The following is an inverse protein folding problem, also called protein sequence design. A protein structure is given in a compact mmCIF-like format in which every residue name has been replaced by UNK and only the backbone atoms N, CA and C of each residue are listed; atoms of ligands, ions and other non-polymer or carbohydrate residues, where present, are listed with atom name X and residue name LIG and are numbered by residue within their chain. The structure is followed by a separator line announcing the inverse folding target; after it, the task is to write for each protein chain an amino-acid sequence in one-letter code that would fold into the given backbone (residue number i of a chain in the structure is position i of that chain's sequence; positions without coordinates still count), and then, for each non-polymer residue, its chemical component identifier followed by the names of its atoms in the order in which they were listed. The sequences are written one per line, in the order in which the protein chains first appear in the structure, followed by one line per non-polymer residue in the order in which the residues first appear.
data_IF_412655360893
#
_entry.id   IF_412655360893
#
_cell.length_a   1.000
_cell.length_b   1.000
_cell.length_c   1.000
_cell.angle_alpha   90.00
_cell.angle_beta   90.00
_cell.angle_gamma   90.00
#
_symmetry.space_group_name_H-M   'P 1'
#
loop_
_entity.id
_entity.type
_entity.pdbx_description
1 polymer ?
#
# COMPACT_ATOMS: atom_id res chain seq x y z
N UNK A 1 4.37 1.80 21.21
CA UNK A 1 3.71 2.90 21.79
C UNK A 1 4.87 3.90 22.03
N UNK A 2 5.49 3.83 22.80
CA UNK A 2 6.58 5.27 23.07
C UNK A 2 7.11 5.63 21.77
N UNK A 3 7.69 4.90 20.79
CA UNK A 3 8.35 5.24 19.89
C UNK A 3 7.36 5.34 18.70
N UNK A 4 6.57 5.15 18.26
CA UNK A 4 5.36 5.15 17.23
C UNK A 4 4.85 6.49 17.58
N UNK A 5 4.66 6.33 19.23
CA UNK A 5 3.84 7.84 19.27
C UNK A 5 4.76 9.14 19.28
N UNK A 6 5.84 9.25 18.86
CA UNK A 6 7.43 10.38 18.51
C UNK A 6 7.02 10.13 17.03
N UNK A 7 6.69 9.24 16.31
CA UNK A 7 6.88 9.76 14.65
C UNK A 7 5.72 11.33 14.30
N UNK A 8 6.39 11.61 13.57
CA UNK A 8 5.62 13.03 13.47
C UNK A 8 5.97 13.55 11.43
N UNK A 9 5.16 13.23 11.22
CA UNK A 9 5.15 13.45 9.72
C UNK A 9 3.72 13.54 8.66
N UNK A 10 3.67 14.91 7.95
CA UNK A 10 2.42 15.58 7.40
C UNK A 10 1.97 14.24 6.53
N UNK A 11 2.03 12.96 6.05
CA UNK A 11 1.66 11.71 5.66
C UNK A 11 1.67 10.71 6.37
N UNK A 12 1.48 10.70 8.02
CA UNK A 12 1.27 9.99 9.10
C UNK A 12 0.42 10.55 9.82
N UNK A 13 -1.24 9.71 10.37
CA UNK A 13 -2.07 9.80 11.30
C UNK A 13 -1.58 9.96 12.60
N UNK A 14 -1.21 11.36 13.14
CA UNK A 14 -0.54 11.62 14.18
C UNK A 14 -1.52 11.14 15.75
N UNK A 15 -0.76 10.42 16.94
CA UNK A 15 -1.47 10.20 17.49
C UNK A 15 -1.22 11.63 18.81
N UNK A 16 -2.31 11.75 18.95
CA UNK A 16 -2.39 13.23 19.69
C UNK A 16 -2.16 12.56 21.64
N UNK A 17 -2.77 11.27 21.68
CA UNK A 17 -2.74 10.99 23.12
C UNK A 17 -3.53 9.50 23.59
N UNK A 18 -2.97 8.96 24.31
CA UNK A 18 -3.63 7.77 24.97
C UNK A 18 -4.29 7.85 26.34
N UNK A 19 -5.23 7.00 26.15
CA UNK A 19 -5.93 6.91 27.44
C UNK A 19 -5.86 5.15 27.80
N UNK A 20 -5.53 5.24 29.29
CA UNK A 20 -5.28 3.58 29.99
C UNK A 20 -6.26 3.58 31.20
N UNK A 21 -7.31 2.87 31.06
CA UNK A 21 -8.20 2.58 32.47
C UNK A 21 -8.10 0.96 33.34
N UNK A 22 -7.75 0.71 33.92
CA UNK A 22 -7.59 -0.51 34.08
C UNK A 22 -6.63 -1.48 33.52
N UNK A 23 -7.31 -2.54 33.42
CA UNK A 23 -6.64 -3.94 32.77
C UNK A 23 -6.89 -3.81 31.28
N UNK A 24 -8.15 -3.13 30.97
CA UNK A 24 -9.56 -3.99 29.85
C UNK A 24 -9.33 -2.48 28.83
N UNK A 25 -9.49 -1.70 29.70
CA UNK A 25 -9.88 0.15 28.30
C UNK A 25 -8.34 0.77 28.27
N UNK A 26 -8.24 0.06 26.90
CA UNK A 26 -7.00 1.80 26.12
C UNK A 26 -7.80 1.87 24.77
N UNK A 27 -7.39 3.15 25.35
CA UNK A 27 -7.76 4.57 23.77
C UNK A 27 -6.67 4.79 23.23
N UNK A 28 -7.01 5.13 21.73
CA UNK A 28 -5.92 5.84 21.21
C UNK A 28 -6.64 6.92 20.83
N UNK A 29 -6.04 8.48 20.79
CA UNK A 29 -6.52 9.63 20.37
C UNK A 29 -5.74 9.97 19.20
N UNK A 30 -6.18 9.99 18.07
CA UNK A 30 -5.78 10.42 16.57
C UNK A 30 -6.05 11.81 16.38
N UNK A 31 -5.43 12.36 15.70
CA UNK A 31 -5.43 13.78 14.97
C UNK A 31 -7.34 13.37 13.89
N UNK A 32 -7.80 14.89 13.95
CA UNK A 32 -9.01 14.33 13.05
C UNK A 32 -8.61 14.26 11.70
N UNK A 33 -9.19 13.27 10.84
CA UNK A 33 -9.21 12.89 9.26
C UNK A 33 -10.80 13.07 9.09
N UNK A 34 -11.22 14.12 8.80
CA UNK A 34 -12.49 14.24 8.83
C UNK A 34 -13.30 13.48 7.55
N UNK A 35 -12.48 13.60 6.60
CA UNK A 35 -12.86 13.01 5.14
C UNK A 35 -12.84 11.22 4.93
N UNK A 36 -12.33 10.41 6.22
CA UNK A 36 -11.83 9.17 6.13
C UNK A 36 -10.68 8.40 5.03
N UNK A 37 -11.13 7.37 4.44
CA UNK A 37 -10.49 6.92 3.73
C UNK A 37 -10.68 7.60 2.56
N UNK A 38 -9.87 7.11 1.13
CA UNK A 38 -10.39 7.31 -0.03
C UNK A 38 -10.91 5.74 -1.01
N UNK A 39 -11.08 4.98 0.10
CA UNK A 39 -11.83 3.97 -0.66
C UNK A 39 -12.99 4.18 -1.15
N UNK A 40 -13.74 5.32 -0.68
CA UNK A 40 -15.14 5.47 -1.13
C UNK A 40 -14.68 6.57 -2.40
N UNK A 41 -14.13 7.57 -2.19
CA UNK A 41 -13.49 8.34 -2.75
C UNK A 41 -13.23 7.50 -4.64
N UNK A 42 -12.64 6.59 -4.33
CA UNK A 42 -11.83 5.80 -5.21
C UNK A 42 -13.03 4.56 -5.91
N UNK A 43 -13.96 3.60 -5.54
CA UNK A 43 -14.40 2.82 -5.78
C UNK A 43 -16.06 2.70 -5.62
N UNK A 44 -16.76 4.09 -5.23
CA UNK A 44 -17.89 4.44 -5.03
C UNK A 44 -18.51 4.46 -6.19
N UNK A 45 -19.65 3.36 -6.56
CA UNK A 45 -20.82 3.45 -7.66
C UNK A 45 -21.56 4.59 -8.19
N UNK A 46 -21.75 5.21 -6.43
CA UNK A 46 -22.80 6.55 -6.21
C UNK A 46 -22.19 8.04 -6.56
N UNK A 47 -20.83 7.93 -6.96
CA UNK A 47 -19.81 8.94 -7.66
C UNK A 47 -19.97 9.04 -8.57
N UNK A 48 -20.94 9.95 -9.36
CA UNK A 48 -20.78 9.97 -10.88
C UNK A 48 -19.52 10.23 -11.30
N UNK A 49 -18.54 10.78 -10.77
CA UNK A 49 -17.41 11.32 -11.23
C UNK A 49 -16.43 10.13 -10.76
N UNK A 50 -15.35 9.55 -11.52
CA UNK A 50 -13.98 8.83 -11.49
C UNK A 50 -13.16 9.71 -11.04
N UNK A 51 -12.45 9.93 -9.61
CA UNK A 51 -11.41 11.52 -9.60
C UNK A 51 -10.26 11.30 -10.60
N UNK A 52 -9.50 12.42 -10.97
CA UNK A 52 -8.48 12.82 -11.57
C UNK A 52 -7.35 11.76 -11.63
N UNK A 53 -6.83 12.11 -12.60
CA UNK A 53 -5.30 11.91 -12.58
C UNK A 53 -4.67 12.23 -11.71
N UNK A 54 -4.43 13.45 -11.35
CA UNK A 54 -3.64 14.36 -10.52
C UNK A 54 -3.92 14.26 -9.23
N UNK A 55 -5.68 13.87 -8.55
CA UNK A 55 -5.75 13.44 -7.21
C UNK A 55 -5.13 12.16 -6.96
N UNK A 56 -5.44 11.34 -7.71
CA UNK A 56 -5.01 9.95 -7.91
C UNK A 56 -3.39 9.49 -7.39
N UNK A 57 -2.65 10.25 -7.78
CA UNK A 57 -1.47 10.43 -7.76
C UNK A 57 -0.75 11.33 -6.87
N UNK A 58 -1.34 12.50 -6.53
CA UNK A 58 -1.32 13.20 -5.06
C UNK A 58 -1.83 11.89 -4.24
N UNK A 59 -2.57 11.16 -4.21
CA UNK A 59 -2.84 10.41 -3.23
C UNK A 59 -1.26 9.11 -2.58
N UNK A 60 -1.27 8.49 -3.83
CA UNK A 60 0.14 7.62 -4.45
C UNK A 60 1.00 8.65 -3.63
N UNK A 61 1.44 9.53 -3.95
CA UNK A 61 3.05 10.14 -3.64
C UNK A 61 2.87 10.54 -1.75
N UNK A 62 1.95 10.95 -1.78
CA UNK A 62 1.42 11.14 -0.45
C UNK A 62 2.33 9.94 0.68
N UNK A 63 1.36 9.15 0.72
CA UNK A 63 0.98 7.15 0.48
C UNK A 63 3.10 6.72 0.82
N UNK A 64 3.71 7.21 -0.85
CA UNK A 64 4.97 6.89 -0.76
C UNK A 64 5.98 7.81 0.16
N UNK A 65 5.63 9.28 0.52
CA UNK A 65 6.14 9.75 1.64
C UNK A 65 6.44 9.47 2.74
N UNK A 66 5.28 8.80 3.35
CA UNK A 66 4.89 8.74 4.37
C UNK A 66 6.04 6.75 4.77
N UNK A 67 5.62 6.46 4.06
CA UNK A 67 6.61 5.35 3.90
C UNK A 67 8.37 5.09 3.79
N UNK A 68 8.22 6.25 3.24
CA UNK A 68 9.84 6.79 3.41
C UNK A 68 10.47 6.89 4.34
N UNK A 69 9.51 8.14 5.10
CA UNK A 69 9.31 8.80 6.70
C UNK A 69 9.91 7.14 7.81
N UNK A 70 8.62 6.28 7.46
CA UNK A 70 9.14 5.31 7.98
C UNK A 70 10.21 4.20 8.17
N UNK A 71 11.01 4.18 6.89
CA UNK A 71 11.77 2.57 6.32
C UNK A 71 12.95 3.79 7.04
N UNK A 72 13.38 5.45 6.51
CA UNK A 72 14.37 6.31 6.15
C UNK A 72 14.99 6.95 6.85
N UNK A 73 13.84 7.86 7.53
CA UNK A 73 14.34 9.01 7.61
C UNK A 73 13.66 8.66 9.87
N UNK A 74 12.57 7.71 10.30
CA UNK A 74 12.90 7.44 11.64
C UNK A 74 14.03 6.93 12.24
N UNK A 75 14.61 7.68 13.52
CA UNK A 75 15.69 7.22 14.36
C UNK A 75 15.49 5.54 14.76
N UNK A 76 14.08 5.26 14.56
CA UNK A 76 14.27 3.74 14.62
C UNK A 76 13.44 3.30 13.43
N UNK A 77 14.19 2.51 12.23
CA UNK A 77 13.33 1.65 10.97
C UNK A 77 12.25 1.36 11.15
N UNK A 78 10.81 1.66 10.89
CA UNK A 78 9.39 0.50 11.22
C UNK A 78 9.31 0.11 10.64
N UNK A 79 9.12 -0.99 10.12
CA UNK A 79 8.17 -1.32 9.03
C UNK A 79 6.60 -1.76 9.44
N UNK A 80 5.67 -1.27 8.63
CA UNK A 80 4.05 -0.81 9.07
C UNK A 80 3.35 -2.11 8.91
N UNK A 81 3.92 -2.97 7.91
CA UNK A 81 2.99 -4.34 7.99
C UNK A 81 1.53 -4.51 7.78
N UNK A 82 0.68 -3.28 7.64
CA UNK A 82 -0.29 -3.54 7.07
C UNK A 82 -0.63 -2.07 6.20
N UNK A 83 -0.30 -1.46 5.24
CA UNK A 83 -0.27 -0.87 4.41
C UNK A 83 -1.83 -1.54 3.67
N UNK A 84 -2.52 -0.55 3.27
CA UNK A 84 -3.64 -0.83 2.75
C UNK A 84 -4.58 0.13 2.53
N UNK A 85 -5.54 0.96 1.44
CA UNK A 85 -6.33 1.69 1.43
C UNK A 85 -7.30 2.23 2.39
N UNK A 86 -7.59 1.19 3.16
CA UNK A 86 -8.18 1.31 4.39
C UNK A 86 -8.00 1.69 5.43
N UNK A 87 -6.66 1.68 5.93
CA UNK A 87 -5.75 2.99 6.67
C UNK A 87 -4.80 3.49 6.58
N UNK A 88 -5.08 4.30 4.75
CA UNK A 88 -4.76 5.76 4.49
C UNK A 88 -6.41 5.87 4.43
N UNK A 89 -5.84 7.81 5.35
CA UNK A 89 -6.74 8.43 5.70
C UNK A 89 -6.93 9.98 5.35
N UNK A 90 -7.64 10.47 5.01
CA UNK A 90 -7.65 11.69 4.38
C UNK A 90 -8.32 13.10 5.25
N UNK A 91 -7.23 14.36 5.48
CA UNK A 91 -7.61 15.36 6.21
C UNK A 91 -8.53 16.07 5.36
N UNK A 92 -8.92 17.11 5.62
CA UNK A 92 -9.32 18.66 5.20
C UNK A 92 -8.83 18.73 4.13
N UNK A 93 -7.35 19.14 4.35
CA UNK A 93 -6.52 19.58 2.93
C UNK A 93 -6.68 18.33 1.72
N UNK A 94 -7.47 17.29 1.65
CA UNK A 94 -6.87 16.13 0.50
C UNK A 94 -5.88 16.05 1.25
N UNK A 95 -4.96 15.65 1.85
CA UNK A 95 -3.79 15.16 2.47
C UNK A 95 -3.77 13.72 2.64
N UNK A 96 -3.25 12.41 2.22
CA UNK A 96 -3.34 11.30 2.51
C UNK A 96 -2.10 11.00 3.24
N UNK A 97 -2.76 10.29 4.57
CA UNK A 97 -1.54 9.96 5.67
C UNK A 97 -2.14 8.74 6.18
N UNK A 98 -1.26 7.64 6.57
CA UNK A 98 -0.87 6.71 6.50
C UNK A 98 -1.41 6.46 7.82
N UNK A 99 -2.39 5.80 8.81
CA UNK A 99 -3.03 5.66 10.02
C UNK A 99 -2.82 4.05 10.25
N UNK A 100 -3.31 3.59 11.73
CA UNK A 100 -3.35 2.13 12.15
C UNK A 100 -2.07 1.57 11.76
N UNK A 101 -1.33 1.69 13.38
CA UNK A 101 0.43 1.14 13.45
C UNK A 101 -0.04 0.19 14.16
N UNK A 102 -0.95 -1.00 14.54
CA UNK A 102 -1.14 -1.79 14.99
C UNK A 102 -0.66 -3.00 14.79
N UNK A 103 0.12 -3.04 13.67
CA UNK A 103 1.15 -4.33 13.68
C UNK A 103 2.67 -3.88 13.13
N UNK A 104 2.78 -2.91 13.41
CA UNK A 104 4.06 -2.09 12.76
C UNK A 104 5.21 -2.81 14.12
N UNK A 105 6.44 -2.83 13.61
CA UNK A 105 7.69 -3.39 14.22
C UNK A 105 8.63 -2.89 13.79
N UNK A 106 9.45 -2.91 15.12
CA UNK A 106 10.56 -1.63 15.13
C UNK A 106 12.03 -2.41 14.98
N UNK A 107 12.48 -1.59 13.97
CA UNK A 107 13.85 -2.82 13.85
C UNK A 107 14.95 -2.11 14.81
N UNK A 108 15.52 -2.96 15.46
CA UNK A 108 17.20 -3.04 15.96
C UNK A 108 18.35 -2.03 15.06
N UNK A 109 18.60 -0.96 15.85
CA UNK A 109 20.29 -0.41 15.33
C UNK A 109 20.59 -1.92 14.84
N UNK A 110 21.21 -2.00 13.24
CA UNK A 110 21.70 -2.44 12.54
C UNK A 110 20.65 -4.22 11.72
N UNK A 111 19.73 -3.86 12.18
CA UNK A 111 18.94 -5.05 12.05
C UNK A 111 18.30 -4.55 10.87
N UNK A 112 18.38 -5.43 9.90
CA UNK A 112 17.67 -5.24 8.61
C UNK A 112 16.08 -6.17 8.35
N UNK A 113 16.13 -7.19 9.29
CA UNK A 113 14.95 -7.95 8.77
C UNK A 113 14.45 -8.50 10.26
N UNK A 114 13.25 -8.71 10.53
CA UNK A 114 12.78 -9.56 11.61
C UNK A 114 11.89 -10.71 11.43
N UNK A 115 11.05 -11.31 12.44
CA UNK A 115 10.71 -12.67 12.45
C UNK A 115 9.08 -11.88 12.67
N UNK A 116 8.23 -12.45 12.60
CA UNK A 116 6.40 -12.31 12.78
C UNK A 116 5.73 -13.40 12.24
N UNK A 117 4.81 -13.69 13.10
CA UNK A 117 4.04 -14.30 12.32
C UNK A 117 3.32 -14.05 11.13
N UNK A 118 2.42 -14.51 10.23
CA UNK A 118 1.69 -13.86 9.02
C UNK A 118 0.28 -12.76 9.82
N UNK A 119 0.85 -11.63 9.31
CA UNK A 119 -0.16 -10.76 9.86
C UNK A 119 0.14 -9.65 8.45
N UNK A 120 -1.29 -8.81 8.71
CA UNK A 120 -1.63 -7.78 7.51
C UNK A 120 -2.93 -8.30 6.96
N UNK A 121 -3.61 -7.81 5.78
CA UNK A 121 -4.46 -7.72 5.17
C UNK A 121 -4.86 -8.94 3.86
N UNK A 122 -5.45 -9.72 4.25
CA UNK A 122 -5.54 -10.62 2.40
C UNK A 122 -5.55 -9.44 1.10
N UNK A 123 -4.75 -10.05 0.22
CA UNK A 123 -4.77 -9.08 -1.01
C UNK A 123 -3.93 -7.83 -0.92
N UNK A 124 -3.24 -7.99 0.54
CA UNK A 124 -1.87 -7.13 0.45
C UNK A 124 -0.53 -7.49 0.84
N UNK A 125 -0.35 -8.78 1.65
CA UNK A 125 0.38 -9.67 2.05
C UNK A 125 1.40 -10.00 0.97
N UNK A 126 2.63 -9.67 1.31
CA UNK A 126 3.70 -9.71 0.56
C UNK A 126 4.23 -11.20 0.58
N UNK A 127 4.33 -12.38 -0.66
CA UNK A 127 4.59 -13.32 -0.72
C UNK A 127 5.99 -14.18 -0.12
N UNK A 128 6.67 -13.61 0.69
CA UNK A 128 7.67 -13.74 1.84
C UNK A 128 6.92 -14.50 3.15
N UNK A 129 6.38 -13.68 3.50
CA UNK A 129 5.40 -13.96 4.88
C UNK A 129 4.48 -15.15 4.78
N UNK A 130 4.08 -15.68 3.51
CA UNK A 130 3.79 -17.23 3.47
C UNK A 130 4.69 -17.95 3.51
N UNK A 131 5.82 -17.71 3.27
CA UNK A 131 7.47 -18.90 3.27
C UNK A 131 7.81 -18.71 4.89
N UNK A 132 7.38 -18.49 5.87
CA UNK A 132 7.71 -18.12 7.24
C UNK A 132 9.05 -17.59 7.00
N UNK A 133 9.52 -16.33 6.06
CA UNK A 133 10.71 -15.93 6.08
C UNK A 133 10.75 -15.08 6.91
N UNK A 134 11.98 -14.36 7.32
CA UNK A 134 12.00 -12.67 7.88
C UNK A 134 11.51 -11.84 6.96
N UNK A 135 10.67 -10.78 7.66
CA UNK A 135 10.58 -9.59 6.96
C UNK A 135 11.39 -8.95 6.72
N UNK A 136 11.54 -7.71 6.00
CA UNK A 136 11.96 -6.69 5.72
C UNK A 136 10.59 -5.21 5.46
N UNK A 137 11.47 -4.20 4.96
CA UNK A 137 10.81 -2.91 4.95
C UNK A 137 10.15 -3.73 3.57
N UNK A 138 10.47 -4.65 2.41
CA UNK A 138 10.14 -4.80 1.38
C UNK A 138 9.03 -5.12 1.52
N UNK A 139 7.86 -6.09 2.72
CA UNK A 139 6.71 -6.19 2.77
C UNK A 139 5.86 -5.21 2.21
N UNK A 140 5.95 -3.75 3.05
CA UNK A 140 5.48 -2.31 2.56
C UNK A 140 5.42 -2.32 1.08
N UNK A 141 6.57 -2.25 0.80
CA UNK A 141 6.84 -1.39 -0.44
C UNK A 141 5.62 -2.87 -1.40
N UNK A 142 5.70 -4.09 -1.37
CA UNK A 142 4.86 -4.93 -1.89
C UNK A 142 3.38 -4.47 -1.32
N UNK A 143 3.09 -4.31 -0.40
CA UNK A 143 1.59 -3.90 -0.17
C UNK A 143 1.43 -2.32 -0.49
N UNK A 144 2.04 -1.53 -0.55
CA UNK A 144 2.15 0.02 -1.48
C UNK A 144 2.05 -0.26 -3.20
N UNK A 145 2.84 -1.67 -3.46
CA UNK A 145 2.05 -1.78 -5.08
C UNK A 145 1.36 -1.93 -5.31
N UNK A 146 0.31 -3.28 -4.63
CA UNK A 146 -1.29 -3.11 -4.31
C UNK A 146 -2.16 -1.83 -4.44
N UNK A 147 -1.41 -1.15 -3.22
CA UNK A 147 -2.65 0.47 -3.19
C UNK A 147 -2.29 1.35 -4.31
N UNK A 148 -1.43 0.90 -4.69
CA UNK A 148 -1.04 1.66 -5.98
C UNK A 148 -1.76 1.44 -7.08
N UNK A 149 -1.86 0.03 -7.70
CA UNK A 149 -2.93 -0.41 -8.76
C UNK A 149 -3.90 -0.04 -8.41
N UNK A 150 -4.67 -0.27 -7.18
CA UNK A 150 -6.33 0.19 -6.60
C UNK A 150 -6.48 1.87 -6.87
N UNK A 151 -5.60 2.71 -6.89
CA UNK A 151 -5.44 4.19 -6.89
C UNK A 151 -5.77 4.64 -8.27
N UNK A 152 -4.80 4.12 -9.24
CA UNK A 152 -4.41 4.40 -10.67
C UNK A 152 -5.38 3.38 -11.51
N UNK A 153 -5.69 2.22 -10.81
CA UNK A 153 -6.87 1.62 -11.96
C UNK A 153 -8.39 2.06 -10.95
N UNK A 154 -8.42 2.72 -10.37
CA UNK A 154 -10.03 2.78 -9.25
C UNK A 154 -10.15 1.88 -9.34
N UNK A 155 -9.66 0.45 -9.09
CA UNK A 155 -10.34 -1.01 -8.85
C UNK A 155 -10.08 -1.60 -7.62
N UNK A 156 -10.44 -2.20 -6.91
CA UNK A 156 -10.48 -2.98 -6.02
C UNK A 156 -9.36 -3.98 -6.03
N UNK A 157 -7.89 -4.42 -5.24
CA UNK A 157 -7.66 -5.47 -5.40
C UNK A 157 -8.01 -6.88 -5.50
N UNK A 158 -9.10 -7.06 -5.02
CA UNK A 158 -9.96 -8.20 -5.00
C UNK A 158 -11.10 -7.61 -5.16
N UNK A 159 -11.78 -8.73 -6.42
CA UNK A 159 -13.14 -8.12 -6.48
C UNK A 159 -13.76 -9.67 -6.82
N UNK A 160 -14.38 -10.23 -6.51
CA UNK A 160 -15.21 -11.60 -6.79
C UNK A 160 -16.43 -11.59 -7.78
N UNK A 161 -16.80 -10.29 -7.81
CA UNK A 161 -17.74 -10.21 -8.76
C UNK A 161 -17.70 -9.98 -10.12
N UNK A 162 -16.64 -9.82 -10.41
CA UNK A 162 -15.23 -10.25 -11.91
C UNK A 162 -15.52 -11.54 -11.74
N UNK A 163 -15.16 -12.16 -13.71
CA UNK A 163 -14.48 -13.20 -14.14
C UNK A 163 -13.06 -13.49 -13.30
N UNK A 164 -12.72 -15.02 -13.00
CA UNK A 164 -12.02 -15.47 -12.25
C UNK A 164 -10.51 -15.29 -12.66
N UNK A 165 -9.96 -15.05 -14.22
CA UNK A 165 -8.96 -14.16 -14.60
C UNK A 165 -8.92 -12.98 -14.01
N UNK A 166 -10.05 -12.06 -13.89
CA UNK A 166 -10.15 -10.60 -13.25
C UNK A 166 -10.07 -10.44 -11.92
N UNK A 167 -10.81 -11.23 -11.18
CA UNK A 167 -10.97 -11.37 -9.63
C UNK A 167 -9.79 -10.80 -8.76
N UNK A 168 -8.49 -11.14 -9.15
CA UNK A 168 -7.30 -10.80 -8.89
C UNK A 168 -6.47 -9.40 -9.53
N UNK A 169 -6.48 -8.12 -9.06
CA UNK A 169 -5.86 -7.14 -9.82
C UNK A 169 -4.69 -7.13 -10.37
N UNK A 170 -3.47 -7.34 -9.80
CA UNK A 170 -2.68 -7.37 -10.12
C UNK A 170 -2.43 -8.71 -10.69
N UNK A 171 -2.87 -9.96 -11.04
CA UNK A 171 -2.76 -10.89 -11.66
C UNK A 171 -3.28 -10.29 -13.41
N UNK A 172 -4.41 -9.80 -13.27
CA UNK A 172 -5.08 -9.02 -14.13
C UNK A 172 -4.18 -7.87 -14.94
N UNK A 173 -3.30 -7.03 -14.03
CA UNK A 173 -2.37 -6.07 -14.52
C UNK A 173 -1.34 -6.47 -15.03
N UNK A 174 -1.11 -7.21 -14.68
CA UNK A 174 0.36 -8.45 -15.28
C UNK A 174 0.12 -8.92 -16.87
N UNK A 175 -1.51 -9.70 -16.54
CA UNK A 175 -2.03 -10.06 -18.23
C UNK A 175 -2.17 -8.78 -19.06
N UNK A 176 -2.94 -7.48 -18.45
CA UNK A 176 -2.46 -6.66 -19.84
C UNK A 176 -1.49 -5.85 -19.96
N UNK A 177 -0.65 -6.07 -19.28
CA UNK A 177 1.14 -5.24 -19.37
C UNK A 177 1.84 -6.48 -20.58
N UNK A 178 1.62 -7.92 -19.82
CA UNK A 178 2.32 -8.46 -21.35
C UNK A 178 1.87 -8.27 -22.42
N UNK A 179 0.09 -8.44 -22.81
CA UNK A 179 -0.69 -8.46 -24.13
C UNK A 179 -0.29 -6.52 -24.81
N UNK A 180 0.32 -5.93 -23.58
CA UNK A 180 -0.04 -4.33 -24.61
C UNK A 180 -1.10 -3.91 -24.16
N UNK A 181 -1.92 -4.00 -23.18
CA UNK A 181 -3.45 -3.89 -23.43
C UNK A 181 -4.02 -2.73 -22.02
N UNK A 182 -2.53 -2.06 -22.05
CA UNK A 182 -2.91 -1.29 -20.68
C UNK A 182 -3.97 -0.59 -20.86
N UNK A 183 -4.81 0.42 -22.03
CA UNK A 183 -6.14 0.71 -22.81
C UNK A 183 -7.13 -0.09 -21.84
N UNK A 184 -7.20 -1.24 -21.41
CA UNK A 184 -7.93 -1.72 -20.29
C UNK A 184 -7.70 -1.28 -18.96
N UNK A 185 -7.16 -1.05 -18.53
CA UNK A 185 -6.69 -0.39 -17.42
C UNK A 185 -7.25 1.25 -17.09
N UNK A 186 -6.72 2.02 -18.00
CA UNK A 186 -6.70 3.82 -18.00
C UNK A 186 -7.52 3.96 -19.56
N UNK A 187 -7.65 5.13 -19.76
CA UNK A 187 -8.25 5.38 -20.92
C UNK A 187 -7.22 5.86 -21.86
N UNK A 188 -6.41 7.08 -21.30
CA UNK A 188 -5.88 8.16 -22.13
C UNK A 188 -4.35 7.59 -21.80
N UNK A 189 -3.35 8.08 -23.71
CA UNK A 189 -2.47 7.34 -23.88
C UNK A 189 -1.18 7.85 -22.90
N UNK A 190 -1.32 8.88 -22.44
CA UNK A 190 -0.43 9.38 -20.97
C UNK A 190 -0.53 8.79 -20.56
N UNK A 191 -1.95 8.41 -19.51
CA UNK A 191 -1.88 7.54 -18.71
C UNK A 191 -1.45 6.04 -18.65
N UNK A 192 -1.66 5.22 -19.86
CA UNK A 192 -1.12 4.54 -19.90
C UNK A 192 0.54 4.50 -20.18
N UNK A 193 1.35 5.43 -20.56
CA UNK A 193 2.40 5.87 -20.96
C UNK A 193 3.22 5.44 -19.38
N UNK A 194 2.40 6.17 -18.49
CA UNK A 194 2.58 6.48 -16.62
C UNK A 194 2.73 5.00 -16.52
N UNK A 195 1.66 4.66 -16.26
CA UNK A 195 1.25 3.50 -16.07
C UNK A 195 2.38 1.96 -16.43
N UNK A 196 2.74 2.11 -17.71
CA UNK A 196 3.77 1.64 -17.95
C UNK A 196 5.41 1.41 -17.53
N UNK A 197 5.73 3.16 -17.16
CA UNK A 197 6.45 3.40 -16.68
C UNK A 197 6.85 3.17 -15.37
N UNK A 198 5.86 2.98 -14.29
CA UNK A 198 5.73 2.14 -13.15
C UNK A 198 5.73 1.22 -13.17
N UNK A 199 4.97 0.42 -13.72
CA UNK A 199 5.45 -1.32 -13.95
C UNK A 199 6.94 -1.42 -14.05
N UNK A 200 7.35 -1.21 -15.25
CA UNK A 200 8.94 -1.33 -15.47
C UNK A 200 9.93 -0.75 -14.51
N UNK A 201 9.50 0.47 -13.35
CA UNK A 201 9.72 0.74 -12.31
C UNK A 201 11.13 1.76 -13.17
N UNK A 202 10.61 2.28 -13.67
CA UNK A 202 11.31 3.49 -14.88
C UNK A 202 11.05 4.82 -14.22
N UNK A 203 9.59 5.36 -13.43
CA UNK A 203 9.30 5.87 -12.88
C UNK A 203 10.56 6.40 -11.71
N UNK A 204 11.10 7.63 -11.81
CA UNK A 204 11.96 8.57 -10.65
C UNK A 204 10.35 9.26 -9.93
N UNK A 205 9.39 8.11 -9.24
CA UNK A 205 8.95 8.96 -7.97
C UNK A 205 9.87 9.59 -6.85
N UNK A 206 10.12 10.68 -6.59
CA UNK A 206 10.87 11.35 -5.93
C UNK A 206 10.80 10.15 -4.68
N UNK A 207 12.12 9.34 -4.28
CA UNK A 207 12.32 8.01 -3.60
C UNK A 207 11.63 8.35 -2.38
N UNK A 208 10.66 6.90 -1.68
CA UNK A 208 11.41 5.38 -2.02
C UNK A 208 9.68 4.72 -1.86
N UNK A 209 9.45 3.15 -1.94
CA UNK A 209 10.44 2.14 -2.58
C UNK A 209 10.20 2.22 -3.72
N UNK A 210 11.20 1.51 -4.41
CA UNK A 210 10.73 1.45 -6.00
C UNK A 210 9.88 0.22 -5.93
N UNK A 211 8.95 0.16 -7.05
CA UNK A 211 7.69 -0.99 -7.40
C UNK A 211 8.70 -1.61 -7.94
N UNK A 212 9.74 -1.52 -8.82
CA UNK A 212 10.30 -2.85 -9.04
C UNK A 212 10.61 -4.15 -8.65
N UNK A 213 10.53 -4.20 -7.45
CA UNK A 213 10.52 -4.96 -6.48
C UNK A 213 8.97 -5.68 -6.04
N UNK A 214 7.89 -5.36 -6.87
CA UNK A 214 6.51 -5.59 -6.88
C UNK A 214 6.28 -6.29 -8.25
N UNK A 215 6.62 -6.09 -9.35
CA UNK A 215 6.72 -6.96 -10.69
C UNK A 215 7.41 -7.63 -10.44
N UNK A 216 8.52 -7.96 -9.57
CA UNK A 216 9.03 -9.17 -9.75
C UNK A 216 8.98 -10.15 -8.64
N UNK A 217 8.40 -9.89 -7.86
CA UNK A 217 7.46 -10.55 -6.70
C UNK A 217 6.25 -11.54 -7.39
N UNK A 218 5.24 -10.49 -8.56
CA UNK A 218 4.28 -11.11 -9.04
C UNK A 218 5.17 -12.51 -10.23
N UNK A 219 5.83 -12.02 -10.75
CA UNK A 219 6.80 -13.04 -11.90
C UNK A 219 7.08 -14.11 -11.04
N UNK A 220 7.45 -13.95 -9.80
CA UNK A 220 8.26 -14.88 -8.97
C UNK A 220 6.70 -16.33 -8.30
N UNK A 221 5.78 -15.53 -8.44
CA UNK A 221 4.46 -16.02 -8.41
C UNK A 221 3.90 -16.89 -9.42
N UNK A 222 3.83 -16.26 -10.55
CA UNK A 222 3.34 -17.39 -12.06
C UNK A 222 4.66 -17.67 -12.51
N UNK A 223 5.73 -18.11 -11.80
CA UNK A 223 6.42 -19.16 -11.65
C UNK A 223 6.70 -20.27 -11.51
N UNK A 224 5.73 -19.93 -9.96
CA UNK A 224 6.01 -21.21 -9.32
C UNK A 224 4.03 -21.67 -9.39
N UNK A 225 3.09 -20.64 -9.45
CA UNK A 225 1.75 -21.36 -9.75
C UNK A 225 2.13 -22.68 -11.43
N UNK A 226 3.55 -22.28 -12.40
CA UNK A 226 3.61 -23.44 -13.31
C UNK A 226 4.41 -24.65 -12.58
N UNK A 227 4.71 -24.19 -11.15
CA UNK A 227 5.88 -25.92 -10.90
C UNK A 227 4.89 -26.50 -10.38
N UNK A 228 3.81 -26.40 -9.33
CA UNK A 228 2.90 -26.92 -8.60
C UNK A 228 1.93 -27.51 -9.71
N UNK A 229 2.11 -27.60 -11.16
CA UNK A 229 1.22 -28.36 -11.53
C UNK A 229 2.18 -30.04 -12.61
N UNK A 230 3.05 -30.11 -11.95
CA UNK A 230 3.69 -30.93 -12.56
C UNK A 230 4.44 -32.32 -11.37
#
# INVERSE_FOLDING_TARGET
MRVIGKTHHKNLVKLLGYCQSGSNHQLLVYEDTSKGSPVNFLFNSDHQQIPSWDERLKIALNVARGILYLHEECETQIIHCDIKLQNILMDDSGCAKIGDVGLAKLLKPGQTNTFTGIRGTRGYVAPEWHRNLPVTVKVDVYSFGIVLLEIVCCRRNLDMNRSEDEAVLADWVYVCFENGELGKLVSSEDQQQKVMLMLEGTIDIPTPPSPSSFLSSIINLDTKKCRDQY
#
